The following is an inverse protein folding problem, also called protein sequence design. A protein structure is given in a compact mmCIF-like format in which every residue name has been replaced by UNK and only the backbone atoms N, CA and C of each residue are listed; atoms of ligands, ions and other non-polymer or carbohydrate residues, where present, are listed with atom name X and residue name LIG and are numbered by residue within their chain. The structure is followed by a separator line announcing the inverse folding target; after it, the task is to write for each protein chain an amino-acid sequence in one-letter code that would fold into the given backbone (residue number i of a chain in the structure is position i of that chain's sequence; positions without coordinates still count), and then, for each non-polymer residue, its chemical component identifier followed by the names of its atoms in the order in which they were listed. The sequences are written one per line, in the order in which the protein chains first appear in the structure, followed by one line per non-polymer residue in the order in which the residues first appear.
data_IF_674432658251
#
_entry.id   IF_674432658251
#
_cell.length_a   1.000
_cell.length_b   1.000
_cell.length_c   1.000
_cell.angle_alpha   90.00
_cell.angle_beta   90.00
_cell.angle_gamma   90.00
#
_symmetry.space_group_name_H-M   'P 1'
#
loop_
_entity.id
_entity.type
_entity.pdbx_description
1 polymer ?
#
# COMPACT_ATOMS: atom_id res chain seq x y z
N UNK A 1 3.83 0.03 1.12
CA UNK A 1 2.70 0.93 1.89
C UNK A 1 1.88 0.40 1.96
N UNK A 2 0.09 0.74 2.76
CA UNK A 2 -0.75 0.24 2.81
C UNK A 2 -2.07 0.98 1.51
N UNK A 3 -2.41 0.06 0.57
CA UNK A 3 -3.07 0.58 -0.31
C UNK A 3 -4.78 -0.18 -0.01
N UNK A 4 -5.58 0.73 -0.28
CA UNK A 4 -7.03 0.36 0.03
C UNK A 4 -7.68 0.73 -1.37
N UNK A 5 -7.56 1.35 -2.30
CA UNK A 5 -7.98 1.56 -3.48
C UNK A 5 -7.19 0.38 -4.56
N UNK A 6 -8.17 -0.95 -4.42
CA UNK A 6 -7.25 -2.40 -4.91
C UNK A 6 -8.88 -2.89 -5.61
N UNK A 7 -9.15 -3.24 -6.81
CA UNK A 7 -9.74 -3.92 -7.45
C UNK A 7 -9.74 -5.31 -8.05
N UNK A 8 -10.16 -5.91 -8.15
CA UNK A 8 -10.41 -7.40 -9.41
C UNK A 8 -10.80 -6.84 -10.58
N UNK A 9 -9.87 -6.62 -11.52
CA UNK A 9 -10.70 -6.58 -12.83
C UNK A 9 -11.26 -7.61 -13.63
N UNK A 10 -10.54 -8.51 -13.15
CA UNK A 10 -10.79 -9.92 -14.20
C UNK A 10 -10.71 -11.25 -13.76
N UNK A 11 -11.40 -12.54 -13.75
CA UNK A 11 -10.91 -13.47 -12.98
C UNK A 11 -10.15 -14.71 -14.29
N UNK A 12 -10.22 -14.37 -15.38
CA UNK A 12 -9.27 -15.39 -16.26
C UNK A 12 -9.46 -14.25 -17.27
N UNK A 13 -7.76 -13.66 -17.73
CA UNK A 13 -6.51 -14.08 -16.82
C UNK A 13 -7.01 -13.27 -15.74
N UNK A 14 -6.33 -13.83 -14.61
CA UNK A 14 -5.98 -12.66 -13.46
C UNK A 14 -5.59 -11.46 -13.11
N UNK A 15 -6.24 -10.43 -13.26
CA UNK A 15 -5.79 -8.98 -13.28
C UNK A 15 -6.62 -8.25 -12.43
N UNK A 16 -5.98 -6.89 -11.34
CA UNK A 16 -5.72 -6.63 -10.92
C UNK A 16 -5.41 -4.90 -11.07
N UNK A 17 -6.35 -3.87 -10.68
CA UNK A 17 -6.43 -2.23 -10.83
C UNK A 17 -5.65 -1.91 -9.27
N UNK A 18 -4.55 -1.33 -9.26
CA UNK A 18 -4.60 -0.56 -7.98
C UNK A 18 -4.49 1.71 -8.30
N UNK A 19 -5.49 1.69 -7.79
CA UNK A 19 -4.96 3.69 -7.45
C UNK A 19 -4.84 4.34 -6.35
N UNK A 20 -3.21 4.90 -6.86
CA UNK A 20 -2.49 5.39 -6.01
C UNK A 20 -2.20 7.49 -6.24
N UNK A 21 -1.78 7.99 -5.43
CA UNK A 21 -1.49 9.25 -5.96
C UNK A 21 -0.40 9.30 -6.91
N UNK A 22 -0.42 9.97 -7.78
CA UNK A 22 0.97 10.05 -8.22
C UNK A 22 2.11 11.11 -7.31
N UNK A 23 1.95 11.83 -6.27
CA UNK A 23 3.08 12.06 -5.55
C UNK A 23 3.72 10.99 -4.66
N UNK A 24 3.45 9.71 -4.91
CA UNK A 24 3.84 8.60 -4.09
C UNK A 24 5.21 8.18 -4.85
N UNK A 25 6.26 7.92 -4.35
CA UNK A 25 7.35 7.38 -4.31
C UNK A 25 7.34 5.48 -4.98
N UNK A 26 6.36 5.06 -4.34
CA UNK A 26 6.28 3.66 -4.72
C UNK A 26 5.49 4.07 -6.10
N UNK A 27 4.39 4.89 -6.79
CA UNK A 27 4.79 4.59 -7.76
C UNK A 27 5.54 4.52 -9.05
N UNK A 28 6.64 5.53 -8.52
CA UNK A 28 7.68 5.51 -9.77
C UNK A 28 8.83 4.08 -9.05
N UNK A 29 8.83 3.79 -7.98
CA UNK A 29 9.29 2.77 -8.43
C UNK A 29 9.17 1.20 -9.26
N UNK A 30 7.83 1.09 -8.68
CA UNK A 30 6.94 0.22 -9.60
C UNK A 30 6.95 0.82 -11.09
N UNK A 31 6.82 1.96 -11.55
CA UNK A 31 7.04 1.79 -13.35
C UNK A 31 8.57 1.81 -13.21
N UNK A 32 9.50 1.93 -12.56
CA UNK A 32 10.78 1.97 -12.83
C UNK A 32 10.96 0.54 -12.98
N UNK A 33 10.65 -0.57 -12.16
CA UNK A 33 11.06 -2.38 -11.88
C UNK A 33 9.86 -3.28 -12.86
N UNK A 34 8.46 -2.22 -13.04
CA UNK A 34 7.86 -3.10 -14.09
C UNK A 34 7.00 -4.28 -13.04
N UNK A 35 7.26 -4.22 -11.96
CA UNK A 35 6.90 -5.26 -10.95
C UNK A 35 6.18 -5.21 -9.32
N UNK A 36 5.35 -5.61 -8.75
CA UNK A 36 4.93 -5.29 -7.72
C UNK A 36 3.88 -6.53 -6.82
N UNK A 37 3.95 -6.75 -5.85
CA UNK A 37 3.36 -7.74 -4.33
C UNK A 37 2.51 -6.97 -3.66
N UNK A 38 1.19 -7.41 -4.27
CA UNK A 38 -0.15 -7.60 -2.97
C UNK A 38 0.09 -8.43 -2.33
N UNK A 39 0.23 -8.28 -0.83
CA UNK A 39 -0.38 -8.62 0.64
C UNK A 39 -1.64 -8.14 0.94
N UNK A 40 -2.33 -9.59 1.43
CA UNK A 40 -3.53 -9.14 1.93
C UNK A 40 -3.49 -9.49 3.72
N UNK A 41 -3.06 -8.69 4.56
CA UNK A 41 -3.12 -8.52 5.69
C UNK A 41 -4.34 -8.65 6.76
N UNK A 42 -4.50 -9.66 7.64
CA UNK A 42 -5.52 -10.20 8.44
C UNK A 42 -5.36 -8.88 10.11
N UNK A 43 -6.14 -9.50 10.46
CA UNK A 43 -6.20 -8.86 12.20
C UNK A 43 -4.58 -8.49 13.39
N UNK A 44 -4.14 -9.42 12.75
CA UNK A 44 -2.79 -9.53 13.63
C UNK A 44 -1.20 -8.99 12.96
N UNK A 45 -1.97 -8.27 12.06
CA UNK A 45 -0.94 -7.26 11.30
C UNK A 45 -1.50 -5.65 10.86
N UNK A 46 -2.72 -5.47 12.16
CA UNK A 46 -3.07 -4.73 11.88
C UNK A 46 -2.35 -3.18 11.89
N UNK A 47 -1.77 -3.17 13.31
CA UNK A 47 -0.94 -1.78 14.11
C UNK A 47 0.30 -1.83 12.70
N UNK A 48 0.66 -2.70 12.24
CA UNK A 48 1.92 -2.67 10.99
C UNK A 48 1.14 -2.13 9.85
N UNK A 49 -0.06 -2.38 9.22
CA UNK A 49 -1.07 -2.23 8.32
C UNK A 49 -0.94 -0.44 8.12
N UNK A 50 -1.45 0.25 9.51
CA UNK A 50 -2.01 1.42 9.61
C UNK A 50 -0.51 2.61 9.62
N UNK A 51 0.52 1.80 10.21
CA UNK A 51 2.26 2.11 10.24
C UNK A 51 2.70 2.38 8.61
N UNK A 52 2.65 1.25 8.10
CA UNK A 52 2.82 1.93 6.33
C UNK A 52 2.13 2.83 5.77
N UNK A 53 0.89 3.25 5.94
CA UNK A 53 0.09 4.33 5.62
C UNK A 53 0.81 5.82 6.01
N UNK A 54 1.02 5.72 7.59
CA UNK A 54 1.89 7.31 8.05
C UNK A 54 3.60 6.60 8.40
N UNK A 55 4.36 7.27 7.34
CA UNK A 55 5.42 6.94 8.09
C UNK A 55 6.05 8.87 8.84
N UNK A 56 4.26 9.63 8.56
CA UNK A 56 4.51 11.14 9.42
C UNK A 56 3.77 10.99 10.73
N UNK A 57 3.20 9.91 11.39
CA UNK A 57 3.21 10.25 12.53
C UNK A 57 4.03 9.90 13.94
N UNK A 58 5.02 9.21 12.81
CA UNK A 58 6.03 8.62 13.95
C UNK A 58 6.61 9.62 15.20
N UNK A 59 6.79 11.01 14.24
CA UNK A 59 7.84 12.28 14.84
C UNK A 59 7.17 12.70 16.07
N UNK A 60 5.37 12.39 16.19
CA UNK A 60 4.48 13.73 17.54
C UNK A 60 4.06 13.31 18.09
N UNK A 61 4.01 11.91 18.59
CA UNK A 61 3.47 11.25 20.16
C UNK A 61 4.39 10.35 20.55
N UNK A 62 5.29 11.21 21.42
CA UNK A 62 5.79 10.86 22.85
C UNK A 62 6.61 11.91 24.20
N UNK A 63 5.74 12.57 23.82
CA UNK A 63 5.52 13.99 24.87
C UNK A 63 4.03 13.71 25.88
N UNK A 64 3.92 13.16 26.75
CA UNK A 64 2.90 12.89 27.55
C UNK A 64 3.42 12.18 28.87
#
# INVERSE_FOLDING_TARGET
MTAAWISRVSWDPLLLIISMAPTRYTLELIKERGEFVVNVVGESLEKVAYGLRSIRLRNGQIRG
#
